data_IF_122969488889
#
_entry.id   IF_122969488889
#
_cell.length_a   1.000
_cell.length_b   1.000
_cell.length_c   1.000
_cell.angle_alpha   90.00
_cell.angle_beta   90.00
_cell.angle_gamma   90.00
#
_symmetry.space_group_name_H-M   'P 1'
#
loop_
_entity.id
_entity.type
_entity.pdbx_description
1 polymer ?
#
# COMPACT_ATOMS: atom_id res chain seq x y z
N UNK A 1 -20.10 -38.63 12.44
CA UNK A 1 -20.63 -37.46 11.78
C UNK A 1 -21.10 -37.32 10.62
N UNK A 2 -22.20 -37.12 10.39
CA UNK A 2 -22.67 -37.76 9.29
C UNK A 2 -22.80 -36.06 8.81
N UNK A 3 -22.01 -35.57 7.51
CA UNK A 3 -21.62 -34.48 6.91
C UNK A 3 -23.12 -33.81 6.13
N UNK A 4 -23.63 -34.86 5.62
CA UNK A 4 -24.70 -34.57 5.00
C UNK A 4 -25.90 -33.73 6.18
N UNK A 5 -26.03 -33.99 7.32
CA UNK A 5 -26.63 -33.58 8.30
C UNK A 5 -26.62 -32.56 9.34
N UNK A 6 -25.19 -32.31 9.32
CA UNK A 6 -24.19 -31.07 9.79
C UNK A 6 -24.72 -30.23 8.40
N UNK A 7 -24.59 -30.12 7.44
CA UNK A 7 -25.02 -29.13 6.46
C UNK A 7 -26.06 -28.89 6.53
N UNK A 8 -27.21 -30.05 6.85
CA UNK A 8 -28.70 -29.45 6.56
C UNK A 8 -28.80 -28.68 7.91
N UNK A 9 -28.33 -29.26 9.06
CA UNK A 9 -28.75 -28.46 10.68
C UNK A 9 -28.57 -26.96 10.26
N UNK A 10 -27.07 -26.31 9.79
CA UNK A 10 -26.40 -25.25 9.35
C UNK A 10 -26.96 -24.60 8.57
N UNK A 11 -27.90 -25.14 7.59
CA UNK A 11 -29.06 -24.45 6.30
C UNK A 11 -30.19 -23.82 6.66
N UNK A 12 -30.43 -24.97 7.93
CA UNK A 12 -31.84 -24.89 8.45
C UNK A 12 -31.92 -23.56 9.61
N UNK A 13 -30.61 -23.82 9.77
CA UNK A 13 -30.36 -22.30 11.55
C UNK A 13 -30.41 -21.02 10.70
N UNK A 14 -30.03 -20.93 9.52
CA UNK A 14 -30.23 -19.53 8.15
C UNK A 14 -31.31 -19.35 7.84
N UNK A 15 -32.16 -20.57 8.01
CA UNK A 15 -33.35 -20.61 7.38
C UNK A 15 -33.84 -20.98 6.28
N UNK A 16 -32.93 -21.43 5.24
CA UNK A 16 -32.71 -21.96 3.67
C UNK A 16 -33.24 -23.63 4.24
N UNK A 17 -34.48 -23.63 3.43
CA UNK A 17 -35.11 -25.30 3.34
C UNK A 17 -34.58 -25.80 1.87
N UNK A 18 -33.39 -26.68 1.78
CA UNK A 18 -32.72 -27.31 1.26
C UNK A 18 -33.50 -28.50 0.76
N UNK A 19 -33.36 -29.09 -0.48
CA UNK A 19 -33.50 -30.27 -0.97
C UNK A 19 -32.38 -31.06 -0.71
N UNK A 20 -33.12 -32.82 -0.62
CA UNK A 20 -32.22 -33.71 -0.41
C UNK A 20 -31.34 -33.71 -1.64
N UNK A 21 -31.62 -33.60 -3.18
CA UNK A 21 -30.48 -34.36 -4.12
C UNK A 21 -29.65 -32.57 -4.49
N UNK A 22 -29.54 -31.42 -3.51
CA UNK A 22 -28.47 -30.31 -3.29
C UNK A 22 -27.68 -30.75 -2.14
N UNK A 23 -28.16 -31.11 -0.90
CA UNK A 23 -27.58 -31.51 -0.15
C UNK A 23 -26.49 -32.24 -0.54
N UNK A 24 -26.75 -33.42 -1.07
CA UNK A 24 -26.10 -34.27 -1.88
C UNK A 24 -24.65 -34.21 -2.80
N UNK A 25 -25.09 -33.07 -3.22
CA UNK A 25 -24.12 -31.82 -4.26
C UNK A 25 -23.13 -31.30 -3.48
N UNK A 26 -23.79 -30.95 -1.83
CA UNK A 26 -22.08 -30.28 -1.22
C UNK A 26 -21.67 -30.76 -0.31
N UNK A 27 -22.44 -32.03 -0.11
CA UNK A 27 -21.48 -33.28 0.11
C UNK A 27 -20.14 -33.94 -0.80
N UNK A 28 -20.67 -34.13 -2.26
CA UNK A 28 -19.85 -34.13 -2.99
C UNK A 28 -18.44 -33.37 -2.89
N UNK A 29 -18.91 -31.45 -3.47
CA UNK A 29 -18.23 -30.96 -3.18
C UNK A 29 -17.12 -30.80 -1.88
N UNK A 30 -17.90 -30.76 -0.84
CA UNK A 30 -16.79 -30.90 0.50
C UNK A 30 -15.61 -32.66 0.10
N UNK A 31 -16.28 -33.38 0.11
CA UNK A 31 -15.35 -34.08 -0.06
C UNK A 31 -14.64 -33.87 -1.41
N UNK A 32 -14.44 -33.75 -2.48
CA UNK A 32 -13.57 -33.42 -3.37
C UNK A 32 -12.78 -33.05 -3.11
N UNK A 33 -13.19 -31.66 -2.50
CA UNK A 33 -11.99 -30.57 -2.32
C UNK A 33 -11.70 -30.35 -0.81
N UNK A 34 -11.55 -31.34 0.26
CA UNK A 34 -11.67 -31.73 1.77
C UNK A 34 -11.63 -30.79 2.12
N UNK A 35 -12.85 -30.26 2.14
CA UNK A 35 -13.72 -28.84 3.17
C UNK A 35 -14.65 -29.38 4.01
N UNK A 36 -14.00 -28.85 5.31
CA UNK A 36 -15.16 -29.00 6.17
C UNK A 36 -16.69 -28.11 6.35
N UNK A 37 -17.71 -29.06 6.61
CA UNK A 37 -19.16 -28.59 7.23
C UNK A 37 -19.29 -27.11 7.34
N UNK A 38 -18.51 -26.38 7.97
CA UNK A 38 -18.45 -25.29 8.47
C UNK A 38 -18.04 -24.25 7.68
N UNK A 39 -17.01 -24.38 7.12
CA UNK A 39 -16.08 -23.76 6.05
C UNK A 39 -16.64 -23.96 4.93
N UNK A 40 -17.43 -24.61 4.46
CA UNK A 40 -18.57 -24.71 2.74
C UNK A 40 -19.91 -23.76 3.35
N UNK A 41 -20.76 -23.56 4.40
CA UNK A 41 -21.47 -23.37 4.23
C UNK A 41 -21.50 -21.83 4.36
N UNK A 42 -20.19 -21.30 5.41
CA UNK A 42 -19.73 -19.73 5.51
C UNK A 42 -19.18 -19.34 4.14
N UNK A 43 -18.35 -20.14 2.96
CA UNK A 43 -18.20 -19.70 1.52
C UNK A 43 -19.12 -19.96 1.02
N UNK A 44 -20.10 -20.68 0.87
CA UNK A 44 -21.64 -20.63 0.24
C UNK A 44 -22.43 -19.06 0.73
N UNK A 45 -22.55 -18.65 1.76
CA UNK A 45 -23.12 -17.56 2.49
C UNK A 45 -22.35 -16.33 1.68
N UNK A 46 -21.22 -16.38 1.64
CA UNK A 46 -20.10 -15.48 1.06
C UNK A 46 -20.37 -15.16 -0.44
N UNK A 47 -20.38 -16.17 -1.47
CA UNK A 47 -20.76 -16.24 -2.74
C UNK A 47 -21.99 -16.13 -2.80
N UNK A 48 -23.01 -16.40 -2.15
CA UNK A 48 -24.71 -16.28 -2.13
C UNK A 48 -24.94 -14.73 -2.09
N UNK A 49 -24.44 -13.80 -1.24
CA UNK A 49 -24.35 -12.15 -1.25
C UNK A 49 -24.11 -11.48 -2.38
N UNK A 50 -22.82 -12.09 -3.01
CA UNK A 50 -22.04 -11.61 -3.80
C UNK A 50 -22.31 -11.99 -5.24
N UNK A 51 -23.03 -13.00 -5.45
CA UNK A 51 -23.67 -13.38 -6.97
C UNK A 51 -24.77 -13.90 -6.84
N UNK A 52 -25.52 -14.06 -6.03
CA UNK A 52 -26.81 -15.07 -5.90
C UNK A 52 -27.81 -14.04 -5.23
N UNK A 53 -27.67 -12.74 -4.62
CA UNK A 53 -28.57 -11.54 -4.20
C UNK A 53 -28.89 -12.41 -2.30
N UNK A 54 -27.88 -13.55 -2.52
CA UNK A 54 -28.61 -14.21 -0.45
C UNK A 54 -29.46 -15.21 -0.97
N UNK A 55 -30.09 -15.92 -2.10
CA UNK A 55 -30.67 -16.62 -2.39
C UNK A 55 -30.06 -18.28 -1.83
N UNK A 56 -31.10 -19.28 -1.89
CA UNK A 56 -31.07 -20.71 -0.86
C UNK A 56 -29.88 -21.04 -2.01
N UNK A 57 -28.89 -22.30 -1.79
CA UNK A 57 -28.32 -23.06 -2.75
C UNK A 57 -29.29 -23.83 -3.79
N UNK A 58 -28.84 -23.93 -4.89
CA UNK A 58 -29.21 -24.81 -6.23
C UNK A 58 -28.34 -25.37 -7.12
N UNK A 59 -28.81 -26.35 -7.43
CA UNK A 59 -27.65 -27.97 -8.13
C UNK A 59 -26.80 -26.28 -9.29
N UNK A 60 -27.63 -25.70 -9.70
CA UNK A 60 -26.51 -24.78 -11.08
C UNK A 60 -25.78 -23.55 -9.98
N UNK A 61 -26.20 -22.41 -8.81
CA UNK A 61 -25.37 -21.97 -8.60
C UNK A 61 -24.24 -22.50 -7.50
N UNK A 62 -24.90 -23.77 -7.05
CA UNK A 62 -23.34 -24.61 -6.64
C UNK A 62 -22.29 -25.37 -7.61
N UNK A 63 -22.86 -25.24 -9.04
CA UNK A 63 -21.41 -25.85 -9.55
C UNK A 63 -20.93 -24.42 -10.46
N UNK A 64 -21.71 -23.30 -10.26
CA UNK A 64 -20.94 -21.80 -10.42
C UNK A 64 -19.71 -21.50 -9.11
N UNK A 65 -20.13 -21.83 -8.21
CA UNK A 65 -19.51 -21.24 -7.06
C UNK A 65 -18.25 -22.36 -6.99
N UNK A 66 -18.45 -23.83 -7.49
CA UNK A 66 -17.23 -24.22 -7.14
C UNK A 66 -16.27 -24.25 -8.66
N UNK A 67 -16.71 -23.79 -9.29
CA UNK A 67 -15.85 -23.30 -11.00
C UNK A 67 -15.50 -21.99 -10.40
N UNK A 68 -15.39 -21.08 -9.38
CA UNK A 68 -15.42 -19.79 -9.24
C UNK A 68 -14.10 -19.58 -8.16
N UNK A 69 -14.82 -20.46 -6.87
CA UNK A 69 -14.15 -20.84 -5.29
C UNK A 69 -12.91 -21.55 -5.12
N UNK A 70 -13.23 -23.07 -6.53
CA UNK A 70 -12.45 -24.07 -6.08
C UNK A 70 -11.79 -24.63 -7.11
N UNK A 71 -11.84 -23.62 -7.96
CA UNK A 71 -11.29 -24.44 -9.72
C UNK A 71 -9.61 -23.91 -9.53
N UNK A 72 -9.76 -22.96 -8.54
CA UNK A 72 -7.82 -22.65 -8.39
C UNK A 72 -7.11 -23.61 -7.01
N UNK A 73 -7.63 -24.29 -6.75
CA UNK A 73 -6.77 -25.30 -5.95
C UNK A 73 -6.38 -26.39 -6.15
N UNK A 74 -6.64 -27.12 -7.15
CA UNK A 74 -5.93 -28.12 -8.05
C UNK A 74 -4.97 -27.86 -8.53
N UNK A 75 -4.10 -26.74 -8.32
CA UNK A 75 -2.84 -26.52 -8.58
C UNK A 75 -1.61 -26.58 -7.36
N UNK A 76 -2.24 -26.94 -5.82
CA UNK A 76 -1.62 -26.65 -4.77
C UNK A 76 -0.87 -27.73 -3.44
N UNK A 77 -0.80 -29.20 -4.48
CA UNK A 77 -0.38 -30.44 -4.11
C UNK A 77 0.82 -30.41 -2.67
N UNK A 78 0.66 -30.13 -1.76
CA UNK A 78 1.23 -30.62 -0.20
C UNK A 78 1.73 -29.57 0.57
N UNK A 79 0.81 -29.40 1.45
CA UNK A 79 1.81 -28.92 3.11
C UNK A 79 0.27 -28.85 3.74
N UNK A 80 0.83 -29.66 5.20
CA UNK A 80 -0.32 -30.13 6.47
C UNK A 80 -0.44 -28.62 7.32
N UNK A 81 -1.62 -28.01 6.68
CA UNK A 81 -1.59 -27.20 8.97
C UNK A 81 -1.10 -26.70 9.81
N UNK A 82 -1.56 -25.49 9.64
CA UNK A 82 -1.32 -24.61 11.45
C UNK A 82 -2.06 -23.32 11.64
N UNK A 83 -2.92 -23.61 12.11
CA UNK A 83 -3.36 -22.21 12.74
C UNK A 83 -4.36 -21.03 12.12
N UNK A 84 -5.57 -20.81 11.24
CA UNK A 84 -6.13 -19.53 11.62
C UNK A 84 -6.21 -18.43 12.18
N UNK A 85 -6.19 -17.24 12.19
CA UNK A 85 -6.01 -16.73 13.02
C UNK A 85 -6.70 -14.95 11.50
N UNK A 86 -8.17 -14.78 12.05
CA UNK A 86 -9.28 -14.05 11.32
C UNK A 86 -8.42 -12.70 11.42
N UNK A 87 -9.40 -11.98 9.87
CA UNK A 87 -8.61 -10.46 9.80
C UNK A 87 -10.11 -10.04 10.23
N UNK A 88 -10.27 -9.24 11.13
CA UNK A 88 -11.41 -8.45 11.51
C UNK A 88 -12.12 -7.47 10.74
N UNK A 89 -13.22 -6.95 10.66
CA UNK A 89 -14.08 -6.04 10.40
C UNK A 89 -13.49 -4.91 10.32
N UNK A 90 -13.97 -3.65 9.43
CA UNK A 90 -13.28 -2.09 10.01
C UNK A 90 -14.12 -1.21 11.43
N UNK A 91 -13.44 -0.91 11.81
CA UNK A 91 -13.78 0.14 13.57
C UNK A 91 -14.58 0.98 12.79
N UNK A 92 -16.11 0.52 13.45
CA UNK A 92 -16.67 1.95 13.93
C UNK A 92 -16.37 3.05 15.38
N UNK A 93 -15.86 4.28 14.43
CA UNK A 93 -15.32 5.38 15.51
C UNK A 93 -16.54 5.81 16.49
N UNK A 94 -16.89 5.18 18.32
CA UNK A 94 -17.40 6.12 18.70
C UNK A 94 -16.65 7.37 19.50
N UNK A 95 -17.29 8.63 19.32
CA UNK A 95 -16.94 9.84 20.00
C UNK A 95 -17.62 9.93 21.44
N UNK A 96 -16.49 9.37 22.43
CA UNK A 96 -17.07 9.72 24.07
C UNK A 96 -16.18 11.08 24.35
N UNK A 97 -17.16 12.19 24.29
CA UNK A 97 -16.50 13.19 25.16
C UNK A 97 -16.40 12.90 26.50
N UNK A 98 -14.89 13.34 26.56
CA UNK A 98 -15.37 13.55 28.42
C UNK A 98 -15.06 15.18 28.83
N UNK A 99 -15.82 15.44 30.08
CA UNK A 99 -15.85 16.86 30.99
C UNK A 99 -14.93 17.12 31.49
N UNK A 100 -14.04 18.17 31.09
CA UNK A 100 -13.38 19.04 32.39
C UNK A 100 -13.13 19.94 31.84
N UNK A 101 -13.15 20.77 33.31
CA UNK A 101 -13.14 22.41 32.76
C UNK A 101 -11.17 22.67 33.08
N UNK A 102 -11.26 23.94 32.01
CA UNK A 102 -10.31 24.19 32.84
C UNK A 102 -10.37 25.83 31.42
N UNK A 103 -10.25 26.92 32.15
CA UNK A 103 -10.52 28.12 31.10
C UNK A 103 -9.14 28.87 30.85
N UNK A 104 -8.58 29.06 29.58
CA UNK A 104 -7.98 30.60 29.19
C UNK A 104 -7.07 30.63 28.23
N UNK A 105 -7.80 30.35 27.30
CA UNK A 105 -6.68 31.77 25.94
C UNK A 105 -7.66 31.94 24.62
N UNK A 106 -8.59 32.29 24.91
CA UNK A 106 -9.29 32.97 23.34
C UNK A 106 -8.18 33.39 22.24
N UNK A 107 -8.78 33.06 21.20
CA UNK A 107 -8.42 33.71 19.80
C UNK A 107 -7.06 33.49 19.33
N UNK A 108 -7.30 33.08 17.75
CA UNK A 108 -6.48 32.98 16.79
C UNK A 108 -5.45 31.83 16.45
N UNK A 109 -6.03 31.19 15.83
CA UNK A 109 -5.05 29.83 15.00
C UNK A 109 -6.00 30.00 13.59
N UNK A 110 -7.03 29.97 13.28
CA UNK A 110 -7.97 30.02 11.70
C UNK A 110 -7.30 31.31 10.97
N UNK A 111 -6.11 31.51 11.10
CA UNK A 111 -5.34 32.25 9.71
C UNK A 111 -3.97 31.83 9.11
N UNK A 112 -4.24 31.62 8.10
CA UNK A 112 -3.51 30.56 6.96
C UNK A 112 -3.53 29.25 6.21
N UNK A 113 -3.97 29.50 4.96
CA UNK A 113 -3.81 29.87 3.79
C UNK A 113 -5.03 29.49 3.16
N UNK A 114 -5.73 30.65 2.85
CA UNK A 114 -6.97 30.71 1.61
C UNK A 114 -5.79 30.95 0.47
N UNK A 115 -6.35 30.24 -0.93
CA UNK A 115 -5.36 30.40 -2.43
C UNK A 115 -5.78 31.98 -2.73
N UNK A 116 -4.91 32.91 -3.40
CA UNK A 116 -4.91 34.04 -3.32
C UNK A 116 -6.22 34.37 -4.64
N UNK A 117 -7.60 34.88 -3.46
CA UNK A 117 -9.03 35.22 -4.30
C UNK A 117 -8.70 36.76 -5.19
N UNK A 118 -8.21 36.70 -6.54
CA UNK A 118 -8.24 37.23 -7.54
C UNK A 118 -9.39 38.44 -7.34
N UNK A 119 -8.70 39.70 -7.21
CA UNK A 119 -8.81 41.24 -7.04
C UNK A 119 -10.22 41.24 -7.99
N UNK A 120 -11.04 41.44 -7.68
CA UNK A 120 -12.67 42.02 -8.99
C UNK A 120 -12.50 43.06 -9.60
N UNK A 121 -11.55 43.84 -10.27
CA UNK A 121 -11.52 44.60 -11.41
C UNK A 121 -13.14 44.78 -12.06
N UNK A 122 -13.86 45.34 -10.87
CA UNK A 122 -15.02 45.83 -12.07
C UNK A 122 -14.82 47.16 -12.49
N UNK A 123 -15.49 46.94 -13.57
CA UNK A 123 -15.13 48.02 -14.57
C UNK A 123 -14.53 47.55 -16.10
N UNK A 124 -15.23 47.16 -17.09
CA UNK A 124 -14.61 47.51 -18.59
C UNK A 124 -15.71 46.76 -19.21
N UNK A 125 -16.35 47.63 -19.64
CA UNK A 125 -16.82 47.05 -21.23
C UNK A 125 -17.63 45.19 -20.84
N UNK A 126 -19.40 45.08 -21.38
CA UNK A 126 -20.39 45.90 -22.27
C UNK A 126 -21.01 44.74 -22.84
N UNK A 127 -22.44 44.92 -22.23
CA UNK A 127 -23.93 43.97 -22.31
C UNK A 127 -23.22 42.87 -22.93
N UNK A 128 -23.57 41.53 -23.23
CA UNK A 128 -24.70 40.38 -23.59
C UNK A 128 -25.21 39.41 -22.47
N UNK A 129 -26.31 38.96 -22.50
CA UNK A 129 -26.74 37.94 -21.98
C UNK A 129 -26.68 37.23 -20.57
N UNK A 130 -27.75 37.47 -20.09
CA UNK A 130 -28.52 36.29 -18.83
C UNK A 130 -28.56 34.94 -19.42
N UNK A 131 -27.66 34.32 -18.90
CA UNK A 131 -27.86 32.44 -18.52
C UNK A 131 -28.62 32.35 -17.84
N UNK A 132 -29.19 31.31 -18.00
CA UNK A 132 -30.33 30.74 -16.46
C UNK A 132 -29.31 29.96 -15.73
N UNK A 133 -29.41 30.24 -14.76
CA UNK A 133 -28.92 29.45 -13.64
C UNK A 133 -29.96 28.07 -13.54
N UNK A 134 -29.50 26.98 -14.33
CA UNK A 134 -29.78 25.83 -14.01
C UNK A 134 -29.29 24.95 -12.75
N UNK A 135 -29.91 24.78 -11.90
CA UNK A 135 -29.20 23.75 -10.69
C UNK A 135 -28.76 22.15 -11.29
N UNK A 136 -27.65 22.08 -12.05
CA UNK A 136 -27.19 20.51 -12.22
C UNK A 136 -26.53 20.02 -10.81
N UNK A 137 -28.02 18.60 -11.06
CA UNK A 137 -27.23 17.94 -9.88
C UNK A 137 -26.15 17.25 -10.38
N UNK A 138 -24.84 17.29 -9.72
CA UNK A 138 -23.72 16.31 -10.34
C UNK A 138 -24.03 14.68 -9.88
N UNK A 139 -23.69 14.23 -11.34
CA UNK A 139 -23.72 12.43 -10.65
C UNK A 139 -22.33 12.17 -11.01
N UNK A 140 -21.37 11.29 -10.69
CA UNK A 140 -20.69 10.58 -10.96
C UNK A 140 -20.29 10.41 -12.38
N UNK A 141 -21.31 10.33 -13.46
CA UNK A 141 -21.29 9.81 -14.85
C UNK A 141 -20.99 11.74 -15.44
N UNK A 142 -21.50 13.13 -14.36
CA UNK A 142 -21.68 14.15 -15.31
C UNK A 142 -20.01 14.73 -15.23
N UNK A 143 -18.85 13.79 -14.58
CA UNK A 143 -17.53 14.18 -15.40
C UNK A 143 -17.13 13.38 -16.44
N UNK A 144 -17.01 13.73 -17.43
CA UNK A 144 -16.51 13.48 -18.55
C UNK A 144 -14.69 13.77 -18.53
N UNK A 145 -13.54 12.30 -19.02
CA UNK A 145 -12.99 12.86 -18.52
C UNK A 145 -12.39 14.65 -19.00
N UNK A 146 -11.49 15.32 -18.29
CA UNK A 146 -11.47 16.63 -18.77
C UNK A 146 -10.07 16.44 -19.98
N UNK A 147 -10.97 16.43 -21.78
CA UNK A 147 -10.04 16.45 -22.57
C UNK A 147 -9.25 17.99 -22.20
N UNK A 148 -8.54 17.97 -21.07
CA UNK A 148 -7.21 18.70 -21.00
C UNK A 148 -6.09 17.22 -21.73
N UNK A 149 -6.13 17.76 -23.37
CA UNK A 149 -4.81 17.72 -24.00
C UNK A 149 -3.66 17.03 -22.77
N UNK A 150 -3.83 15.97 -22.02
CA UNK A 150 -2.28 15.83 -21.16
C UNK A 150 -1.32 16.28 -22.35
N UNK A 151 0.08 16.54 -21.74
CA UNK A 151 0.95 17.16 -22.81
C UNK A 151 1.41 18.38 -22.99
N UNK A 152 -0.02 19.19 -23.02
CA UNK A 152 -0.18 20.73 -23.49
C UNK A 152 1.20 21.65 -23.45
N UNK A 153 1.51 22.01 -22.02
CA UNK A 153 2.80 22.28 -21.56
C UNK A 153 4.04 21.45 -22.49
N UNK A 154 3.93 20.43 -22.01
CA UNK A 154 5.49 19.59 -22.43
C UNK A 154 5.92 20.12 -24.14
N UNK A 155 4.46 19.75 -25.24
CA UNK A 155 4.70 19.61 -26.45
C UNK A 155 4.88 20.89 -27.02
N UNK A 156 4.67 22.63 -25.98
CA UNK A 156 4.56 23.46 -26.38
C UNK A 156 6.05 24.08 -25.59
N UNK A 157 7.17 23.31 -25.61
CA UNK A 157 7.97 23.38 -25.02
C UNK A 157 9.47 23.81 -26.32
N UNK A 158 10.13 24.86 -26.10
CA UNK A 158 10.77 25.53 -26.89
C UNK A 158 12.49 25.01 -26.90
N UNK A 159 12.89 24.33 -25.40
CA UNK A 159 14.24 24.07 -25.40
C UNK A 159 14.10 22.35 -25.62
N UNK A 160 13.33 22.04 -26.58
CA UNK A 160 13.88 20.33 -26.70
C UNK A 160 15.37 20.31 -27.21
N UNK A 161 15.85 19.37 -26.60
CA UNK A 161 17.28 19.16 -27.03
C UNK A 161 18.60 20.42 -26.59
N UNK A 162 17.92 21.18 -25.66
CA UNK A 162 18.82 22.25 -25.17
C UNK A 162 19.65 21.39 -23.73
N UNK A 163 20.96 21.37 -23.80
CA UNK A 163 22.11 20.82 -23.11
C UNK A 163 21.93 21.84 -21.54
N UNK A 164 21.78 21.49 -20.73
CA UNK A 164 22.02 21.95 -19.44
C UNK A 164 23.25 22.05 -18.71
N UNK A 165 23.30 20.90 -18.94
CA UNK A 165 24.38 20.60 -17.93
C UNK A 165 25.66 19.51 -18.73
N UNK A 166 26.94 20.14 -18.65
CA UNK A 166 28.31 18.76 -19.17
C UNK A 166 28.95 18.56 -18.38
N UNK A 167 29.70 17.28 -18.48
CA UNK A 167 30.07 17.00 -17.68
C UNK A 167 31.48 16.67 -18.12
N UNK A 168 33.04 16.89 -18.02
CA UNK A 168 34.02 17.34 -18.98
C UNK A 168 34.25 17.92 -20.22
N UNK A 169 34.87 17.52 -21.01
CA UNK A 169 34.43 18.30 -22.65
C UNK A 169 33.78 17.67 -22.91
N UNK A 170 32.75 18.55 -24.04
CA UNK A 170 31.50 17.91 -24.68
C UNK A 170 32.08 17.98 -25.93
N UNK A 171 32.14 16.37 -26.40
CA UNK A 171 32.47 16.09 -28.03
C UNK A 171 31.33 16.80 -28.92
N UNK A 172 32.18 17.37 -29.75
CA UNK A 172 31.52 18.20 -30.62
C UNK A 172 30.98 17.18 -31.31
N UNK A 173 29.12 16.76 -31.60
CA UNK A 173 28.77 15.68 -32.43
C UNK A 173 27.16 15.23 -31.68
N UNK A 174 26.36 14.56 -32.74
CA UNK A 174 25.65 13.97 -31.91
C UNK A 174 25.94 12.40 -31.03
N UNK A 175 25.06 12.43 -30.13
CA UNK A 175 25.50 11.19 -29.02
C UNK A 175 25.02 10.01 -30.08
N UNK A 176 25.81 9.58 -30.48
CA UNK A 176 25.53 8.17 -31.63
C UNK A 176 26.11 7.04 -30.38
N UNK A 177 25.59 5.70 -30.48
CA UNK A 177 26.30 4.51 -30.42
C UNK A 177 26.64 4.00 -31.39
N UNK A 178 28.27 3.55 -31.00
CA UNK A 178 28.94 2.64 -31.68
C UNK A 178 28.30 1.51 -32.17
N UNK A 179 28.67 0.99 -33.39
CA UNK A 179 27.56 -0.03 -34.03
C UNK A 179 27.73 -1.45 -32.77
N UNK A 180 26.74 -2.33 -33.65
CA UNK A 180 26.80 -3.54 -32.49
C UNK A 180 27.81 -4.24 -31.91
N UNK A 181 27.86 -3.12 -30.47
CA UNK A 181 29.43 -3.64 -29.42
C UNK A 181 28.60 -4.76 -28.25
N UNK A 182 29.64 -6.17 -27.89
CA UNK A 182 29.15 -7.13 -27.28
C UNK A 182 29.24 -6.81 -25.83
N UNK A 183 28.02 -6.02 -25.16
CA UNK A 183 28.19 -5.26 -23.68
C UNK A 183 28.35 -6.52 -22.77
N UNK A 184 28.84 -6.61 -21.86
CA UNK A 184 28.89 -7.43 -20.59
C UNK A 184 27.82 -6.58 -19.25
N UNK A 185 27.06 -6.39 -18.66
CA UNK A 185 26.15 -5.99 -18.04
C UNK A 185 25.94 -6.82 -16.61
N UNK A 186 27.28 -6.87 -15.93
CA UNK A 186 26.98 -7.15 -14.54
C UNK A 186 26.81 -7.03 -13.50
N UNK A 187 25.81 -7.15 -12.23
CA UNK A 187 25.37 -6.27 -11.07
C UNK A 187 26.59 -5.93 -10.37
N UNK A 188 26.75 -4.86 -9.13
CA UNK A 188 27.79 -4.66 -8.77
C UNK A 188 27.98 -5.26 -7.42
N UNK A 189 26.81 -6.06 -7.27
CA UNK A 189 26.85 -6.74 -5.99
C UNK A 189 26.15 -7.91 -6.28
N UNK A 190 26.39 -8.97 -5.62
CA UNK A 190 25.31 -10.42 -5.49
C UNK A 190 23.93 -10.13 -4.92
N UNK A 191 23.94 -9.20 -3.74
CA UNK A 191 22.64 -9.26 -3.31
C UNK A 191 21.73 -7.63 -3.61
N UNK A 192 21.11 -8.08 -4.67
CA UNK A 192 20.31 -7.09 -5.14
C UNK A 192 19.07 -8.10 -4.80
N UNK A 193 17.87 -6.47 -4.89
CA UNK A 193 16.51 -7.43 -3.81
C UNK A 193 16.03 -8.00 -4.95
N UNK A 194 15.94 -9.67 -4.88
CA UNK A 194 15.38 -10.35 -5.98
C UNK A 194 14.25 -10.71 -5.53
N UNK A 195 13.82 -10.87 -4.66
CA UNK A 195 12.39 -11.64 -3.68
C UNK A 195 11.56 -10.49 -3.30
N UNK A 196 10.63 -10.93 -3.04
CA UNK A 196 9.28 -10.70 -2.32
C UNK A 196 9.73 -10.25 -0.08
N UNK A 197 10.16 -9.03 -0.60
CA UNK A 197 10.94 -8.48 0.96
C UNK A 197 9.74 -8.56 2.06
N UNK A 198 10.09 -9.11 2.91
CA UNK A 198 9.63 -8.69 4.04
C UNK A 198 9.38 -7.62 4.69
N UNK A 199 8.83 -6.45 4.36
CA UNK A 199 8.73 -5.01 4.51
C UNK A 199 8.25 -4.10 5.82
N UNK A 200 7.10 -5.51 6.38
CA UNK A 200 6.06 -4.88 6.74
C UNK A 200 6.64 -4.75 8.82
N UNK A 201 7.16 -5.24 8.54
CA UNK A 201 7.97 -4.91 10.46
C UNK A 201 9.29 -5.16 10.67
N UNK A 202 9.54 -4.14 11.00
CA UNK A 202 11.44 -4.18 11.31
C UNK A 202 11.38 -4.53 12.95
N UNK A 203 12.43 -5.29 13.52
CA UNK A 203 12.82 -5.22 15.04
C UNK A 203 13.88 -4.56 15.05
N UNK A 204 13.57 -3.48 16.33
CA UNK A 204 14.29 -2.50 16.76
C UNK A 204 15.82 -2.56 16.91
N UNK A 205 15.75 -4.13 17.39
CA UNK A 205 17.37 -4.50 17.75
C UNK A 205 17.89 -4.61 16.18
N UNK A 206 17.25 -5.17 16.12
CA UNK A 206 18.15 -5.51 15.00
C UNK A 206 18.40 -4.34 13.56
N UNK A 207 17.61 -3.36 13.79
CA UNK A 207 18.16 -2.06 12.87
C UNK A 207 19.20 -1.24 14.08
N UNK A 208 19.02 -1.00 15.60
CA UNK A 208 20.24 -0.96 16.55
C UNK A 208 21.64 -1.63 15.97
N UNK A 209 21.11 -3.29 15.93
CA UNK A 209 22.94 -4.15 15.80
C UNK A 209 23.10 -3.39 14.55
N UNK A 210 22.28 -3.30 13.28
CA UNK A 210 22.91 -2.66 12.08
C UNK A 210 24.08 -1.44 12.32
N UNK A 211 23.22 -0.76 12.94
CA UNK A 211 23.35 0.79 12.98
C UNK A 211 24.69 1.02 14.04
N UNK A 212 25.06 -0.35 14.97
CA UNK A 212 26.65 -0.52 15.61
C UNK A 212 27.08 -0.96 14.61
N UNK A 213 26.87 -2.18 13.60
CA UNK A 213 28.12 -2.48 12.83
C UNK A 213 28.34 -1.32 11.60
N UNK A 214 27.46 -0.54 11.32
CA UNK A 214 27.81 0.48 10.38
C UNK A 214 29.05 1.74 11.39
N UNK A 215 28.44 1.50 12.26
CA UNK A 215 29.66 2.73 12.89
C UNK A 215 30.95 2.08 13.39
N UNK A 216 30.75 0.43 14.03
CA UNK A 216 32.16 0.42 14.27
C UNK A 216 33.15 0.11 12.86
N UNK A 217 32.32 -0.76 11.56
CA UNK A 217 33.24 -0.55 10.52
C UNK A 217 33.80 0.66 9.92
N UNK A 218 32.61 1.76 9.90
CA UNK A 218 33.69 2.81 8.83
C UNK A 218 34.30 3.42 10.50
N UNK A 219 33.83 3.64 11.36
CA UNK A 219 35.03 3.88 12.18
C UNK A 219 36.47 3.50 12.67
N UNK A 220 36.29 1.84 12.35
CA UNK A 220 37.38 1.41 12.59
C UNK A 220 38.67 1.48 11.54
N UNK A 221 37.47 1.61 10.12
CA UNK A 221 38.72 2.52 8.50
C UNK A 221 39.29 3.84 8.78
N UNK A 222 37.93 4.93 9.49
CA UNK A 222 38.60 5.98 9.65
C UNK A 222 39.98 6.18 10.67
N UNK A 223 39.88 5.06 12.08
CA UNK A 223 40.88 5.31 12.59
C UNK A 223 42.24 4.75 12.07
N UNK A 224 42.53 3.66 11.22
CA UNK A 224 43.34 2.98 11.07
C UNK A 224 43.78 3.75 9.62
N UNK A 225 42.97 4.45 8.69
CA UNK A 225 43.40 5.48 7.47
C UNK A 225 44.40 6.04 8.25
N UNK A 226 43.69 7.15 9.41
CA UNK A 226 44.55 8.36 9.97
C UNK A 226 45.36 7.78 11.32
N UNK A 227 45.70 6.56 11.40
CA UNK A 227 46.80 6.22 12.09
C UNK A 227 46.15 7.21 13.62
N UNK A 228 45.15 7.23 13.81
CA UNK A 228 44.45 7.72 15.66
C UNK A 228 44.87 5.92 16.02
N UNK A 229 44.35 6.91 17.70
CA UNK A 229 44.48 5.98 19.36
C UNK A 229 43.31 5.39 18.82
N UNK A 230 42.90 3.91 19.45
CA UNK A 230 42.31 3.03 19.90
C UNK A 230 40.52 4.50 20.09
N UNK A 231 39.44 4.21 20.07
CA UNK A 231 38.40 4.85 20.19
C UNK A 231 38.00 4.55 21.85
N UNK A 232 37.70 5.85 22.25
CA UNK A 232 37.32 5.67 23.95
C UNK A 232 35.80 6.08 23.74
N UNK A 233 35.59 5.00 24.82
CA UNK A 233 34.13 5.54 25.19
C UNK A 233 33.67 6.63 25.53
N UNK A 234 32.59 7.39 25.19
CA UNK A 234 31.71 8.26 25.21
C UNK A 234 31.48 9.07 26.36
N UNK A 235 31.31 7.82 27.37
CA UNK A 235 31.10 8.40 28.63
C UNK A 235 31.97 8.62 29.83
N UNK A 236 33.49 8.13 29.01
CA UNK A 236 34.76 8.79 29.87
C UNK A 236 35.16 9.89 29.69
N UNK A 237 35.34 10.58 30.74
CA UNK A 237 35.63 11.86 31.39
C UNK A 237 37.06 11.61 30.97
N UNK A 238 37.94 12.62 30.19
CA UNK A 238 39.31 12.29 30.26
C UNK A 238 39.80 14.22 30.23
N UNK A 239 40.84 14.51 30.97
CA UNK A 239 42.32 15.79 30.87
C UNK A 239 42.15 15.73 29.90
N UNK A 240 42.60 14.77 28.63
CA UNK A 240 43.57 15.04 27.39
C UNK A 240 42.20 14.74 26.65
N UNK A 241 42.97 14.92 25.29
CA UNK A 241 42.51 14.76 23.88
C UNK A 241 41.95 13.70 23.65
N UNK A 242 40.61 12.77 23.22
CA UNK A 242 40.30 11.34 23.65
C UNK A 242 39.92 11.57 21.48
N UNK A 243 40.19 10.34 21.33
CA UNK A 243 39.30 9.92 20.09
C UNK A 243 37.99 9.06 20.03
N UNK A 244 36.87 9.12 19.51
CA UNK A 244 35.60 8.86 19.70
C UNK A 244 35.25 8.46 18.51
N UNK A 245 34.58 7.69 18.61
CA UNK A 245 33.66 7.01 17.24
C UNK A 245 32.11 7.00 17.72
N UNK A 246 31.51 7.48 16.49
CA UNK A 246 29.63 7.40 16.71
C UNK A 246 29.23 8.10 15.52
N UNK A 247 27.78 8.35 15.56
CA UNK A 247 27.14 9.02 15.01
C UNK A 247 26.62 10.38 14.94
N UNK A 248 26.79 11.44 14.23
CA UNK A 248 26.23 12.74 14.03
C UNK A 248 24.75 12.44 14.53
N UNK A 249 24.02 13.17 15.30
CA UNK A 249 22.43 12.92 15.87
C UNK A 249 22.18 14.49 15.92
N UNK A 250 21.22 14.60 15.32
CA UNK A 250 19.90 16.08 15.80
C UNK A 250 19.54 15.58 17.34
N UNK A 251 19.43 16.66 18.21
CA UNK A 251 18.86 16.67 19.43
C UNK A 251 17.28 17.32 19.54
N UNK A 252 16.96 17.60 18.12
CA UNK A 252 15.96 18.34 17.73
C UNK A 252 15.25 17.65 16.83
N UNK A 253 13.46 17.71 16.67
CA UNK A 253 12.57 17.33 15.58
C UNK A 253 12.21 18.33 15.13
N UNK A 254 12.65 19.12 14.45
CA UNK A 254 12.11 20.82 13.72
C UNK A 254 12.32 20.28 12.35
#
# INVERSE_FOLDING_TARGET
>A
MNIREDIKSQFDDLGFEVLDSVLDKCVEICAIHDIDEETFVETWMAYSVTNCGGEAPTLETLSQMERKEFANQNKKGSSNSAASRQPTTPLTIYNKTPTSNKKSATEKWNQLDETPKGAKNANLFGKHLSTPVSQTNFSPASFSPISTTPSGKYSARTNAGEAVVDFLERAPGDWVGKERVTLTIAPYRDEVLTTRCRIMMEPLSEKAAILNDVIERVGSYLVEINGLQEPSYNHNVSATEVVCVGRICCDSND
#
